data_IF_065107740313
#
_entry.id   IF_065107740313
#
_cell.length_a   1.000
_cell.length_b   1.000
_cell.length_c   1.000
_cell.angle_alpha   90.00
_cell.angle_beta   90.00
_cell.angle_gamma   90.00
#
_symmetry.space_group_name_H-M   'P 1'
#
loop_
_entity.id
_entity.type
_entity.pdbx_description
1 polymer ?
#
# COMPACT_ATOMS: atom_id res chain seq x y z
N UNK A 1 -9.94 -11.71 -17.27
CA UNK A 1 -10.16 -11.26 -15.58
C UNK A 1 -11.47 -10.34 -16.17
N UNK A 2 -12.18 -10.50 -15.15
CA UNK A 2 -13.59 -9.89 -14.65
C UNK A 2 -13.01 -8.90 -14.03
N UNK A 3 -13.67 -7.34 -14.72
CA UNK A 3 -13.45 -6.22 -14.31
C UNK A 3 -14.22 -6.41 -12.62
N UNK A 4 -13.67 -5.60 -12.14
CA UNK A 4 -14.81 -5.82 -10.92
C UNK A 4 -15.04 -3.96 -10.68
N UNK A 5 -16.54 -4.29 -10.64
CA UNK A 5 -17.36 -2.84 -11.25
C UNK A 5 -18.07 -2.42 -10.15
N UNK A 6 -17.13 -1.46 -9.34
CA UNK A 6 -17.61 -0.74 -8.23
C UNK A 6 -19.08 -0.62 -8.20
N UNK A 7 -20.03 0.06 -9.34
CA UNK A 7 -21.10 -0.22 -9.49
C UNK A 7 -21.87 -1.07 -8.69
N UNK A 8 -21.45 -2.57 -9.25
CA UNK A 8 -22.37 -3.78 -8.79
C UNK A 8 -21.94 -3.39 -6.97
N UNK A 9 -21.80 -3.04 -6.20
CA UNK A 9 -21.41 -2.63 -4.98
C UNK A 9 -23.14 -2.16 -4.48
N UNK A 10 -23.59 -2.68 -3.49
CA UNK A 10 -24.87 -2.32 -3.00
C UNK A 10 -24.93 -0.61 -2.33
N UNK A 11 -25.62 0.17 -2.47
CA UNK A 11 -25.20 1.80 -2.13
C UNK A 11 -24.14 2.11 -0.58
N UNK A 12 -23.74 0.89 -0.75
CA UNK A 12 -22.10 1.18 0.57
C UNK A 12 -21.49 2.20 -0.31
N UNK A 13 -21.13 3.16 0.71
CA UNK A 13 -20.26 4.44 0.43
C UNK A 13 -19.16 3.93 0.47
N UNK A 14 -18.15 4.72 -0.85
CA UNK A 14 -17.05 4.25 -1.04
C UNK A 14 -16.35 4.77 -0.37
N UNK A 15 -14.99 4.71 0.29
CA UNK A 15 -14.07 5.93 1.02
C UNK A 15 -12.56 5.78 -0.15
N UNK A 16 -12.57 6.65 -1.23
CA UNK A 16 -11.57 6.10 -2.23
C UNK A 16 -10.23 7.33 -0.78
N UNK A 17 -9.55 6.75 -0.84
CA UNK A 17 -8.18 7.19 -0.19
C UNK A 17 -7.02 6.82 -1.43
N UNK A 18 -5.44 7.83 -0.68
CA UNK A 18 -4.64 7.00 -1.49
C UNK A 18 -3.18 7.51 -0.39
N UNK A 19 -2.18 6.67 -0.70
CA UNK A 19 -0.82 6.52 -0.03
C UNK A 19 0.06 7.22 -1.20
N UNK A 20 0.37 8.34 -0.76
CA UNK A 20 2.21 8.73 -1.46
C UNK A 20 3.02 8.13 -0.77
N UNK A 21 3.83 7.56 -1.71
CA UNK A 21 5.02 6.64 -1.16
C UNK A 21 6.38 7.64 -2.28
N UNK A 22 7.39 8.39 -1.69
CA UNK A 22 8.26 8.62 -1.93
C UNK A 22 9.74 8.28 -1.48
N UNK A 23 10.72 7.75 -2.02
CA UNK A 23 11.99 7.14 -2.30
C UNK A 23 13.17 7.84 -2.46
N UNK A 24 13.94 7.94 -1.93
CA UNK A 24 15.20 8.87 -2.54
C UNK A 24 16.35 8.42 -1.83
N UNK A 25 17.44 7.71 -2.71
CA UNK A 25 18.43 7.59 -2.47
C UNK A 25 19.71 8.63 -2.76
N UNK A 26 20.70 8.09 -1.71
CA UNK A 26 22.28 8.76 -1.59
C UNK A 26 23.04 7.87 -1.34
N UNK A 27 24.32 8.37 -1.62
CA UNK A 27 25.50 7.30 -1.80
C UNK A 27 24.96 6.48 -0.52
N UNK A 28 25.04 6.93 0.85
CA UNK A 28 24.75 6.53 2.27
C UNK A 28 23.46 5.78 2.42
N UNK A 29 21.87 6.67 2.16
CA UNK A 29 21.27 6.46 2.93
C UNK A 29 19.98 6.24 2.02
N UNK A 30 18.36 5.35 2.68
CA UNK A 30 17.24 5.45 1.93
C UNK A 30 16.55 6.34 2.40
N UNK A 31 16.37 7.42 1.67
CA UNK A 31 14.97 7.76 2.89
C UNK A 31 13.47 7.95 1.89
N UNK A 32 12.58 7.22 3.16
CA UNK A 32 11.60 6.75 2.84
C UNK A 32 10.26 7.58 3.45
N UNK A 33 9.30 8.06 2.74
CA UNK A 33 8.61 9.65 3.09
C UNK A 33 7.12 8.42 2.54
N UNK A 34 6.05 8.11 3.53
CA UNK A 34 4.90 7.62 3.42
C UNK A 34 3.88 8.27 3.88
N UNK A 35 2.92 8.88 3.25
CA UNK A 35 1.84 9.63 3.64
C UNK A 35 0.27 9.32 3.05
N UNK A 36 -0.40 9.26 3.60
CA UNK A 36 -1.66 9.27 3.71
C UNK A 36 -2.53 10.21 2.74
N UNK A 37 -3.23 10.17 2.32
CA UNK A 37 -4.22 11.42 1.47
C UNK A 37 -5.72 11.04 2.15
N UNK A 38 -6.07 11.78 2.58
CA UNK A 38 -7.48 11.11 2.96
C UNK A 38 -8.51 12.17 3.18
N UNK A 39 -9.70 12.01 3.00
CA UNK A 39 -10.69 13.49 2.94
C UNK A 39 -10.72 13.59 4.98
N UNK A 40 -11.19 14.29 5.30
CA UNK A 40 -11.29 14.77 7.02
C UNK A 40 -12.47 13.78 6.77
N UNK A 41 -13.59 13.37 6.16
CA UNK A 41 -14.72 12.46 6.81
C UNK A 41 -14.75 11.36 6.42
N UNK A 42 -13.82 10.63 6.63
CA UNK A 42 -13.51 8.93 6.28
C UNK A 42 -13.78 8.22 7.81
N UNK A 43 -14.09 7.54 7.89
CA UNK A 43 -14.67 6.47 9.00
C UNK A 43 -13.30 6.01 9.88
N UNK A 44 -13.29 5.72 10.90
CA UNK A 44 -12.81 5.76 12.01
C UNK A 44 -11.83 4.11 11.19
N UNK A 45 -12.56 3.25 10.80
CA UNK A 45 -11.60 1.89 10.57
C UNK A 45 -10.65 2.27 9.73
N UNK A 46 -11.38 3.34 7.96
CA UNK A 46 -10.28 3.51 7.34
C UNK A 46 -9.23 4.25 7.36
N UNK A 47 -9.30 5.43 8.24
CA UNK A 47 -8.25 6.07 9.15
C UNK A 47 -7.35 4.76 9.87
N UNK A 48 -7.97 4.49 10.42
CA UNK A 48 -6.67 3.65 11.54
C UNK A 48 -6.00 2.13 10.30
N UNK A 49 -6.92 1.99 9.29
CA UNK A 49 -6.04 1.37 8.26
C UNK A 49 -4.96 2.24 7.49
N UNK A 50 -5.29 3.39 6.93
CA UNK A 50 -4.16 4.09 6.56
C UNK A 50 -3.18 4.84 7.35
N UNK A 51 -3.53 5.19 8.83
CA UNK A 51 -2.18 5.10 9.76
C UNK A 51 -1.79 3.68 9.64
N UNK A 52 -1.75 2.28 9.95
CA UNK A 52 -1.26 1.34 10.26
C UNK A 52 0.02 1.07 8.76
N UNK A 53 -0.36 1.76 7.36
CA UNK A 53 -0.03 1.16 5.95
C UNK A 53 0.73 2.29 6.37
N UNK A 54 1.05 3.66 6.20
CA UNK A 54 1.73 4.49 6.96
C UNK A 54 3.31 4.31 7.60
N UNK A 55 2.78 3.45 9.08
CA UNK A 55 3.97 2.63 9.85
C UNK A 55 4.31 1.86 9.30
N UNK A 56 3.83 0.92 8.78
CA UNK A 56 4.54 -0.45 8.16
C UNK A 56 5.16 -0.44 6.97
N UNK A 57 4.14 0.72 5.86
CA UNK A 57 5.39 0.48 4.31
C UNK A 57 6.63 0.60 4.12
N UNK A 58 7.17 1.65 5.04
CA UNK A 58 8.60 2.46 5.01
C UNK A 58 9.35 1.33 5.49
N UNK A 59 9.32 0.69 6.43
CA UNK A 59 9.89 -0.27 7.14
C UNK A 59 9.80 -1.80 6.19
N UNK A 60 9.39 -2.24 5.50
CA UNK A 60 8.86 -3.03 4.79
C UNK A 60 9.70 -2.74 3.42
N UNK A 61 9.55 -1.66 2.68
CA UNK A 61 10.27 -0.91 1.87
C UNK A 61 11.63 -0.87 1.78
N UNK A 62 12.09 -0.39 3.51
CA UNK A 62 13.55 -0.55 3.47
C UNK A 62 14.27 -2.04 3.61
N UNK A 63 13.19 -2.58 4.04
CA UNK A 63 13.87 -4.51 4.18
C UNK A 63 13.56 -5.08 3.06
N UNK A 64 13.49 -4.84 2.56
CA UNK A 64 12.81 -5.09 0.58
C UNK A 64 13.55 -4.72 -0.29
N UNK A 65 14.25 -3.45 -0.12
CA UNK A 65 15.15 -2.73 -1.27
C UNK A 65 15.88 -3.12 -1.90
N UNK A 66 16.89 -4.32 -1.48
CA UNK A 66 17.58 -4.86 -2.53
C UNK A 66 16.81 -5.74 -3.36
N UNK A 67 15.86 -6.52 -2.96
CA UNK A 67 14.92 -7.02 -3.50
C UNK A 67 14.35 -6.00 -4.52
N UNK A 68 13.92 -4.61 -4.40
CA UNK A 68 13.05 -4.07 -5.26
C UNK A 68 13.65 -3.60 -6.30
N UNK A 69 15.00 -3.65 -6.11
CA UNK A 69 16.08 -2.85 -7.26
C UNK A 69 17.10 -4.07 -8.06
N UNK A 70 16.67 -5.03 -7.82
CA UNK A 70 16.77 -6.47 -8.26
C UNK A 70 15.34 -6.61 -9.58
N UNK A 71 14.52 -6.42 -9.01
CA UNK A 71 13.18 -6.66 -9.85
C UNK A 71 12.85 -5.55 -10.58
N UNK A 72 13.30 -4.45 -10.23
CA UNK A 72 12.89 -3.07 -11.15
C UNK A 72 14.32 -2.29 -10.85
N UNK A 73 15.41 -2.07 -11.47
CA UNK A 73 16.32 -1.88 -11.84
C UNK A 73 16.17 0.40 -11.95
N UNK A 74 14.89 0.46 -12.91
CA UNK A 74 14.89 1.70 -13.31
C UNK A 74 14.85 2.60 -11.14
N UNK A 75 13.98 1.66 -10.69
CA UNK A 75 14.06 2.53 -9.38
C UNK A 75 15.05 3.00 -8.49
N UNK A 76 16.01 2.52 -8.93
CA UNK A 76 17.68 2.50 -7.98
C UNK A 76 17.61 3.91 -7.48
N UNK A 77 17.60 4.93 -8.78
CA UNK A 77 17.67 6.31 -8.40
C UNK A 77 16.54 6.96 -7.43
N UNK A 78 15.62 6.45 -7.13
CA UNK A 78 14.54 6.53 -6.14
C UNK A 78 13.39 6.52 -6.94
N UNK A 79 11.95 6.46 -6.65
CA UNK A 79 10.62 6.95 -6.86
C UNK A 79 9.63 7.26 -6.56
N UNK A 80 8.34 8.19 -7.24
CA UNK A 80 7.42 8.41 -6.18
C UNK A 80 5.96 7.88 -7.14
N UNK A 81 5.26 7.23 -6.08
CA UNK A 81 4.28 6.46 -6.52
C UNK A 81 2.84 6.76 -5.65
N UNK A 82 1.53 6.78 -6.46
CA UNK A 82 0.60 6.95 -5.56
C UNK A 82 -0.61 5.57 -5.73
N UNK A 83 -0.16 5.05 -4.58
CA UNK A 83 -1.43 4.11 -4.69
C UNK A 83 -2.35 4.56 -4.17
N UNK A 84 -3.66 3.19 -4.57
CA UNK A 84 -5.07 4.19 -4.84
C UNK A 84 -6.07 2.85 -3.99
N UNK A 85 -6.76 3.36 -3.04
CA UNK A 85 -7.83 2.37 -2.61
C UNK A 85 -9.06 2.89 -2.65
N UNK A 86 -9.72 1.62 -2.33
CA UNK A 86 -11.32 2.50 -2.54
C UNK A 86 -11.88 1.14 -0.99
N UNK A 87 -12.04 1.75 -0.16
CA UNK A 87 -12.49 1.17 1.17
C UNK A 87 -14.10 0.82 1.16
N UNK A 88 -14.77 0.16 1.11
CA UNK A 88 -16.00 0.26 1.60
C UNK A 88 -16.43 -1.29 2.33
N UNK A 89 -17.91 -1.30 2.69
CA UNK A 89 -18.54 -2.31 3.63
C UNK A 89 -19.30 -2.79 2.36
N UNK A 90 -18.72 -4.35 2.14
CA UNK A 90 -19.06 -5.15 1.56
C UNK A 90 -21.02 -6.39 2.10
N UNK A 91 -21.11 -7.23 0.88
CA UNK A 91 -22.78 -7.66 1.19
C UNK A 91 -22.87 -8.16 2.41
N UNK A 92 -21.77 -8.98 3.09
CA UNK A 92 -21.86 -9.34 4.75
C UNK A 92 -21.82 -8.08 5.83
N UNK A 93 -22.03 -6.58 5.82
CA UNK A 93 -21.45 -5.89 6.40
C UNK A 93 -19.95 -5.77 6.84
N UNK A 94 -18.91 -6.12 6.45
CA UNK A 94 -17.71 -6.22 6.39
C UNK A 94 -17.36 -5.01 5.64
N UNK A 95 -15.80 -4.72 6.36
CA UNK A 95 -14.96 -4.24 5.68
C UNK A 95 -14.35 -4.74 4.93
N UNK A 96 -14.53 -4.02 3.77
CA UNK A 96 -13.02 -4.11 2.47
C UNK A 96 -12.45 -3.20 2.00
N UNK A 97 -11.59 -3.89 1.02
CA UNK A 97 -10.73 -3.05 0.39
C UNK A 97 -10.66 -3.46 -1.26
N UNK A 98 -10.72 -2.34 -1.80
CA UNK A 98 -10.48 -2.74 -3.86
C UNK A 98 -9.53 -1.82 -3.86
N UNK A 99 -8.60 -2.91 -4.49
CA UNK A 99 -7.13 -2.36 -4.81
C UNK A 99 -6.85 -2.94 -6.35
N UNK A 100 -6.14 -2.02 -7.52
CA UNK A 100 -5.95 -2.29 -8.35
C UNK A 100 -4.88 -1.35 -8.80
N UNK A 101 -3.96 -2.00 -9.69
CA UNK A 101 -2.90 -1.06 -10.68
C UNK A 101 -3.11 -1.75 -11.82
N UNK A 102 -2.89 -0.08 -12.53
CA UNK A 102 -2.73 -0.42 -14.19
C UNK A 102 -1.98 -1.24 -14.69
N UNK A 103 -1.01 -1.52 -14.01
CA UNK A 103 0.34 -1.94 -14.79
C UNK A 103 1.06 -3.24 -13.77
N UNK A 104 0.56 -4.61 -13.79
CA UNK A 104 0.82 -5.80 -12.90
C UNK A 104 2.39 -5.49 -12.48
N UNK A 105 3.14 -5.57 -13.22
CA UNK A 105 4.69 -5.77 -13.81
C UNK A 105 5.51 -4.74 -13.09
N UNK A 106 4.48 -3.29 -12.71
CA UNK A 106 5.11 -2.38 -12.02
C UNK A 106 5.85 -2.34 -10.58
N UNK A 107 6.57 -1.27 -9.97
CA UNK A 107 6.63 -1.18 -8.87
C UNK A 107 5.28 -0.95 -7.73
N UNK A 108 4.33 -0.36 -8.87
CA UNK A 108 3.14 0.07 -8.26
C UNK A 108 2.60 -0.58 -7.54
N UNK A 109 2.34 -2.12 -8.62
CA UNK A 109 1.43 -3.23 -8.51
C UNK A 109 2.69 -4.06 -7.01
N UNK A 110 3.82 -4.07 -7.09
CA UNK A 110 4.37 -4.85 -5.91
C UNK A 110 3.73 -4.26 -4.64
N UNK A 111 4.35 -2.56 -4.60
CA UNK A 111 3.94 -2.08 -3.25
C UNK A 111 2.16 -2.38 -3.26
N UNK A 112 1.29 -2.13 -3.91
CA UNK A 112 0.18 -2.88 -3.97
C UNK A 112 0.03 -4.18 -3.22
N UNK A 113 0.65 -5.05 -3.50
CA UNK A 113 0.71 -6.33 -3.20
C UNK A 113 1.21 -6.40 -1.71
N UNK A 114 2.39 -5.86 -1.64
CA UNK A 114 2.55 -5.23 -0.04
C UNK A 114 1.47 -5.03 0.85
N UNK A 115 1.20 -3.53 0.54
CA UNK A 115 0.04 -2.91 1.23
C UNK A 115 -1.22 -3.79 1.49
N UNK A 116 -1.26 -4.11 0.54
CA UNK A 116 -2.67 -5.75 1.18
C UNK A 116 -2.22 -6.78 1.87
N UNK A 117 -0.96 -7.11 1.68
CA UNK A 117 -0.70 -8.39 3.41
C UNK A 117 -0.78 -7.30 4.35
N UNK A 118 -0.58 -6.31 4.43
CA UNK A 118 -0.79 -5.13 5.59
C UNK A 118 -1.46 -4.75 6.17
N UNK A 119 -2.95 -4.78 5.29
CA UNK A 119 -3.94 -4.89 5.52
C UNK A 119 -4.82 -5.70 6.11
N UNK A 120 -4.19 -7.18 5.51
CA UNK A 120 -4.92 -8.48 5.93
C UNK A 120 -4.30 -9.11 6.92
N UNK A 121 -3.34 -8.25 7.53
CA UNK A 121 -2.62 -8.56 9.09
C UNK A 121 -1.85 -9.92 8.73
N UNK A 122 -1.59 -10.28 6.93
CA UNK A 122 -0.82 -11.37 7.30
C UNK A 122 0.27 -11.56 8.00
N UNK A 123 0.85 -12.71 8.66
CA UNK A 123 1.92 -13.33 9.30
C UNK A 123 3.62 -12.60 8.70
N UNK A 124 3.41 -12.75 7.03
CA UNK A 124 4.36 -12.86 6.67
C UNK A 124 4.80 -11.26 6.99
N UNK A 125 3.51 -10.01 7.28
CA UNK A 125 4.50 -8.86 7.15
C UNK A 125 5.17 -9.08 8.48
N UNK A 126 4.94 -9.84 9.69
CA UNK A 126 5.87 -9.97 11.03
C UNK A 126 7.40 -10.15 10.50
N UNK A 127 6.77 -11.35 9.66
CA UNK A 127 8.40 -11.60 9.36
C UNK A 127 9.72 -10.80 8.30
N UNK A 128 8.65 -9.67 7.84
CA UNK A 128 9.18 -8.94 6.96
C UNK A 128 9.75 -7.49 7.49
N UNK A 129 8.96 -7.60 8.88
CA UNK A 129 9.19 -6.59 9.83
C UNK A 129 10.68 -6.71 10.79
N UNK A 130 10.93 -8.28 11.06
CA UNK A 130 11.78 -8.79 11.93
C UNK A 130 13.44 -8.58 11.50
N UNK A 131 13.58 -8.80 10.08
CA UNK A 131 14.96 -8.48 9.36
C UNK A 131 15.75 -7.59 9.47
N UNK A 132 15.51 -6.81 10.53
CA UNK A 132 16.56 -5.79 11.29
C UNK A 132 17.20 -5.68 12.22
N UNK A 133 17.04 -7.42 13.02
CA UNK A 133 18.15 -7.56 14.35
C UNK A 133 18.99 -8.11 14.62
N UNK A 134 19.73 -8.34 13.21
CA UNK A 134 21.25 -9.38 13.04
C UNK A 134 22.71 -8.11 12.08
#
# INVERSE_FOLDING_TARGET
MTDFDLNTLSPNKIFPTRLSIKVETTEEELSIDVSALVSSKIPKNVSQSMEYLMLKMPIIIRNGWLFLILEYPDIESGFKVMLHFNFYIDEDGDWATHIEAKNPDSVEAMLLGMAKLVLSSDPIVDELMEITND
#
